data_IF_310589988732
#
_entry.id   IF_310589988732
#
_cell.length_a   1.000
_cell.length_b   1.000
_cell.length_c   1.000
_cell.angle_alpha   90.00
_cell.angle_beta   90.00
_cell.angle_gamma   90.00
#
_symmetry.space_group_name_H-M   'P 1'
#
loop_
_entity.id
_entity.type
_entity.pdbx_description
1 polymer ?
#
# COMPACT_ATOMS: atom_id res chain seq x y z
N UNK A 1 12.20 15.75 7.62
CA UNK A 1 11.31 16.19 6.48
C UNK A 1 11.09 14.53 6.46
N UNK A 2 9.56 14.62 6.26
CA UNK A 2 8.94 12.77 5.92
C UNK A 2 8.60 13.49 4.35
N UNK A 3 9.95 12.97 3.54
CA UNK A 3 9.43 12.80 2.15
C UNK A 3 8.77 11.38 1.88
N UNK A 4 7.40 11.37 1.49
CA UNK A 4 6.73 10.37 1.48
C UNK A 4 5.07 10.46 1.69
N UNK A 5 4.05 9.01 1.23
CA UNK A 5 3.12 9.21 2.01
C UNK A 5 2.96 8.55 3.49
N UNK A 6 2.57 8.87 3.82
CA UNK A 6 1.89 8.29 5.67
C UNK A 6 1.04 8.11 5.97
N UNK A 7 0.70 6.82 6.85
CA UNK A 7 -0.84 6.51 7.42
C UNK A 7 -0.76 7.05 8.88
N UNK A 8 -1.35 7.69 9.35
CA UNK A 8 -1.83 8.11 10.84
C UNK A 8 -2.18 6.88 11.51
N UNK A 9 -3.33 6.33 10.83
CA UNK A 9 -3.91 5.08 11.17
C UNK A 9 -4.46 4.56 10.34
N UNK A 10 -4.58 2.89 10.00
CA UNK A 10 -4.92 1.84 9.30
C UNK A 10 -6.65 2.13 9.00
N UNK A 11 -7.35 1.09 8.28
CA UNK A 11 -8.52 0.90 8.99
C UNK A 11 -8.85 -0.08 9.16
N UNK A 12 -8.17 -1.37 9.35
CA UNK A 12 -7.62 -2.22 10.66
C UNK A 12 -7.88 -1.17 11.81
N UNK A 13 -7.60 -0.45 12.20
CA UNK A 13 -7.33 0.28 13.97
C UNK A 13 -8.60 0.13 14.23
N UNK A 14 -9.18 -0.28 15.06
CA UNK A 14 -10.17 0.02 15.76
C UNK A 14 -10.48 1.36 16.86
N UNK A 15 -10.47 2.31 16.33
CA UNK A 15 -10.55 3.46 17.66
C UNK A 15 -11.81 4.29 17.67
N UNK A 16 -11.61 4.08 18.89
CA UNK A 16 -12.62 5.44 19.67
C UNK A 16 -13.05 6.69 18.96
N UNK A 17 -14.36 7.03 19.08
CA UNK A 17 -14.05 8.32 18.56
C UNK A 17 -13.56 9.45 18.99
N UNK A 18 -13.38 9.50 20.39
CA UNK A 18 -12.22 9.98 21.29
C UNK A 18 -10.92 10.18 20.79
N UNK A 19 -10.61 8.96 20.72
CA UNK A 19 -8.94 8.64 20.22
C UNK A 19 -8.55 9.07 18.91
N UNK A 20 -9.43 8.71 17.66
CA UNK A 20 -9.96 9.54 16.52
C UNK A 20 -9.74 11.07 16.64
N UNK A 21 -10.32 11.76 17.18
CA UNK A 21 -9.83 13.03 17.74
C UNK A 21 -8.60 13.50 18.15
N UNK A 22 -7.66 12.66 19.12
CA UNK A 22 -6.68 12.79 19.49
C UNK A 22 -5.69 12.39 18.73
N UNK A 23 -5.86 11.80 17.34
CA UNK A 23 -4.89 11.27 16.02
C UNK A 23 -5.00 12.52 15.49
N UNK A 24 -6.07 12.98 15.50
CA UNK A 24 -6.20 14.53 14.50
C UNK A 24 -5.22 15.81 14.57
N UNK A 25 -5.65 16.25 16.45
CA UNK A 25 -5.02 16.93 16.83
C UNK A 25 -3.71 16.88 16.76
N UNK A 26 -2.83 15.45 17.06
CA UNK A 26 -1.57 14.98 16.79
C UNK A 26 -1.10 15.06 14.94
N UNK A 27 -1.55 15.36 14.16
CA UNK A 27 -1.24 15.53 12.89
C UNK A 27 -0.22 16.81 12.96
N UNK A 28 1.18 16.78 12.43
CA UNK A 28 1.60 17.57 12.04
C UNK A 28 1.96 18.12 10.81
N UNK A 29 2.24 19.27 10.49
CA UNK A 29 2.32 19.86 9.42
C UNK A 29 3.93 19.35 8.57
N UNK A 30 3.90 18.22 8.14
CA UNK A 30 5.71 17.60 7.47
C UNK A 30 5.77 18.31 6.54
N UNK A 31 5.73 19.26 5.99
CA UNK A 31 6.18 20.06 5.23
C UNK A 31 6.74 19.66 4.05
N UNK A 32 6.77 19.95 2.85
CA UNK A 32 8.37 19.53 1.33
C UNK A 32 7.75 20.46 0.31
N UNK A 33 8.55 20.42 -0.58
CA UNK A 33 8.57 21.51 -1.88
C UNK A 33 7.85 20.92 -2.64
N UNK A 34 7.24 19.78 -2.66
CA UNK A 34 6.46 19.01 -3.90
C UNK A 34 5.00 18.44 -2.81
N UNK A 35 3.72 18.55 -3.90
CA UNK A 35 2.69 17.96 -3.81
C UNK A 35 2.52 16.47 -4.53
N UNK A 36 2.73 14.93 -4.33
CA UNK A 36 2.50 14.50 -5.08
C UNK A 36 1.26 13.43 -4.85
N UNK A 37 0.13 13.75 -5.61
CA UNK A 37 -1.41 13.38 -5.99
C UNK A 37 -1.29 11.90 -6.74
N UNK A 38 -0.09 11.98 -7.37
CA UNK A 38 -0.44 10.34 -7.96
C UNK A 38 0.67 8.80 -6.80
N UNK A 39 1.47 9.21 -5.82
CA UNK A 39 2.03 8.77 -4.87
C UNK A 39 0.95 8.42 -4.04
N UNK A 40 0.10 9.56 -3.66
CA UNK A 40 -0.59 9.28 -2.61
C UNK A 40 -2.13 8.36 -3.04
N UNK A 41 -2.08 8.53 -4.20
CA UNK A 41 -3.25 7.46 -4.84
C UNK A 41 -2.84 6.11 -5.02
N UNK A 42 -1.89 5.85 -5.14
CA UNK A 42 -0.85 4.86 -5.48
C UNK A 42 -0.78 3.77 -4.11
N UNK A 43 -0.18 4.62 -2.86
CA UNK A 43 -0.22 4.22 -1.63
C UNK A 43 -1.74 4.38 -0.94
N UNK A 44 -2.93 4.42 -1.49
CA UNK A 44 -4.29 4.39 -1.12
C UNK A 44 -4.88 3.39 -1.78
N UNK A 45 -4.20 2.73 -2.76
CA UNK A 45 -4.35 1.88 -3.69
C UNK A 45 -3.88 -0.06 -3.11
N UNK A 46 -2.72 0.81 -2.93
CA UNK A 46 -2.22 -0.70 -2.56
C UNK A 46 -1.57 -1.18 -0.95
N UNK A 47 -1.54 0.11 -0.53
CA UNK A 47 -1.61 -0.50 0.82
C UNK A 47 -2.72 0.10 2.20
N UNK A 48 -3.75 0.96 1.70
CA UNK A 48 -5.10 1.09 2.32
C UNK A 48 -6.01 0.62 1.72
N UNK A 49 -6.30 0.49 0.72
CA UNK A 49 -7.50 -0.38 -0.07
C UNK A 49 -7.10 -1.72 -0.27
N UNK A 50 -5.90 -1.97 0.20
CA UNK A 50 -5.38 -3.58 -0.55
C UNK A 50 -5.88 -4.61 -0.13
N UNK A 51 -6.84 -4.90 0.68
CA UNK A 51 -7.17 -6.24 1.45
C UNK A 51 -8.37 -5.37 1.53
N UNK A 52 -9.56 -6.33 1.35
CA UNK A 52 -11.23 -6.14 1.59
C UNK A 52 -11.48 -6.79 3.02
N UNK A 53 -11.95 -5.89 3.99
CA UNK A 53 -12.07 -6.76 5.42
C UNK A 53 -13.36 -6.33 5.56
N UNK A 54 -14.16 -5.55 5.14
CA UNK A 54 -15.80 -5.00 4.89
C UNK A 54 -16.44 -4.95 3.97
N UNK A 55 -16.76 -6.12 3.24
CA UNK A 55 -17.45 -6.39 1.71
C UNK A 55 -18.27 -5.09 1.27
N UNK A 56 -19.27 -5.19 3.00
CA UNK A 56 -20.51 -4.18 3.36
C UNK A 56 -20.49 -2.68 3.15
N UNK A 57 -19.83 -2.41 3.40
CA UNK A 57 -19.31 -0.87 3.73
C UNK A 57 -18.85 -0.15 1.99
N UNK A 58 -19.03 0.91 1.81
CA UNK A 58 -19.06 1.96 0.63
C UNK A 58 -17.27 2.29 1.19
N UNK A 59 -16.76 2.18 0.26
CA UNK A 59 -15.15 2.35 -0.06
C UNK A 59 -14.80 3.81 -0.29
N UNK A 60 -14.53 4.84 0.19
CA UNK A 60 -14.26 6.26 -0.15
C UNK A 60 -12.72 7.28 0.48
N UNK A 61 -12.36 7.41 -0.81
CA UNK A 61 -11.12 8.26 -0.63
C UNK A 61 -11.20 9.89 -0.99
N UNK A 62 -11.27 10.55 0.45
CA UNK A 62 -11.37 12.18 0.18
C UNK A 62 -9.86 12.87 0.16
N UNK A 63 -10.00 12.82 -0.93
CA UNK A 63 -8.65 13.41 -1.68
C UNK A 63 -8.61 15.33 -1.08
N UNK A 64 -7.77 16.14 -0.45
CA UNK A 64 -7.62 17.30 0.00
C UNK A 64 -6.26 18.29 -1.12
N UNK A 65 -6.43 18.98 -1.70
CA UNK A 65 -5.77 19.45 -2.95
C UNK A 65 -5.38 20.48 -2.88
N UNK A 66 -4.39 21.48 -2.39
CA UNK A 66 -4.08 22.71 -2.48
C UNK A 66 -3.27 23.45 -3.43
N UNK A 67 -2.42 22.51 -4.07
CA UNK A 67 -1.14 22.54 -5.31
C UNK A 67 -1.30 21.92 -6.38
N UNK A 68 -0.51 22.18 -7.34
CA UNK A 68 -0.20 21.27 -8.50
C UNK A 68 1.08 20.43 -8.58
N UNK A 69 1.03 19.00 -8.91
CA UNK A 69 1.79 18.15 -8.79
C UNK A 69 2.86 18.16 -10.17
N UNK A 70 4.12 18.09 -10.03
CA UNK A 70 4.95 18.20 -11.35
C UNK A 70 4.48 17.30 -12.41
N UNK A 71 4.74 17.70 -13.68
CA UNK A 71 3.85 16.76 -14.69
C UNK A 71 4.61 15.41 -15.04
N UNK A 72 5.88 15.66 -14.57
CA UNK A 72 6.30 13.68 -14.65
C UNK A 72 6.26 12.86 -13.42
N UNK A 73 5.84 13.31 -12.21
CA UNK A 73 4.81 12.38 -11.52
C UNK A 73 3.29 12.17 -11.61
N UNK A 74 2.91 13.01 -12.40
CA UNK A 74 1.28 12.49 -12.50
C UNK A 74 1.37 11.81 -13.36
N UNK A 75 1.87 10.86 -13.94
CA UNK A 75 2.23 10.29 -15.29
C UNK A 75 0.93 9.11 -15.24
N UNK A 76 1.11 8.69 -13.93
CA UNK A 76 0.59 7.39 -13.52
C UNK A 76 -0.88 7.71 -12.78
N UNK A 77 -1.10 8.58 -12.55
CA UNK A 77 -2.43 9.58 -11.86
C UNK A 77 -3.77 8.57 -12.20
N UNK A 78 -3.72 8.78 -13.76
CA UNK A 78 -5.35 8.25 -14.12
C UNK A 78 -5.53 6.33 -13.89
N UNK A 79 -4.07 5.79 -13.55
CA UNK A 79 -3.96 4.37 -13.76
C UNK A 79 -4.39 4.52 -12.71
N UNK A 80 -3.66 5.06 -11.82
CA UNK A 80 -4.18 4.76 -9.59
C UNK A 80 -5.57 4.87 -9.69
N UNK A 81 -6.24 6.01 -10.34
CA UNK A 81 -7.46 6.56 -9.51
C UNK A 81 -8.71 4.98 -10.83
N UNK A 82 -8.06 4.45 -11.78
CA UNK A 82 -8.60 3.65 -12.51
C UNK A 82 -8.90 2.02 -11.27
N UNK A 83 -7.64 1.68 -10.97
CA UNK A 83 -7.21 1.01 -9.85
C UNK A 83 -8.20 0.66 -8.97
N UNK A 84 -8.35 2.31 -8.08
CA UNK A 84 -9.22 2.20 -6.94
C UNK A 84 -10.45 2.10 -7.18
N UNK A 85 -10.96 2.80 -8.77
CA UNK A 85 -12.32 1.83 -9.40
C UNK A 85 -12.29 0.81 -9.70
N UNK A 86 -11.53 0.00 -9.72
CA UNK A 86 -11.55 -1.57 -10.09
C UNK A 86 -11.85 -1.92 -8.62
N UNK A 87 -11.53 -1.31 -7.11
CA UNK A 87 -11.96 -2.19 -6.18
C UNK A 87 -12.86 -1.18 -5.48
N UNK A 88 -13.67 -0.57 -6.28
CA UNK A 88 -15.44 0.30 -5.69
C UNK A 88 -14.83 0.90 -4.26
N UNK A 89 -13.56 1.57 -5.46
CA UNK A 89 -13.05 3.04 -4.47
C UNK A 89 -13.88 4.19 -5.03
N UNK A 90 -14.73 5.03 -4.29
CA UNK A 90 -15.03 6.21 -4.95
C UNK A 90 -13.84 7.44 -4.60
N UNK A 91 -13.70 8.03 -4.91
CA UNK A 91 -12.46 8.67 -5.22
C UNK A 91 -13.20 10.45 -5.30
N UNK A 92 -13.46 11.15 -4.12
CA UNK A 92 -13.64 12.70 -3.98
C UNK A 92 -12.59 13.31 -3.66
N UNK A 93 -12.18 14.25 -5.00
CA UNK A 93 -10.99 15.53 -5.19
C UNK A 93 -11.95 16.74 -4.23
N UNK A 94 -11.02 17.25 -3.65
CA UNK A 94 -11.43 18.12 -2.87
C UNK A 94 -10.23 19.58 -3.11
N UNK A 95 -10.42 20.58 -3.85
CA UNK A 95 -9.71 21.29 -4.05
C UNK A 95 -10.11 22.97 -3.20
N UNK A 96 -8.51 23.07 -2.87
CA UNK A 96 -8.29 24.56 -1.54
C UNK A 96 -7.76 25.43 -2.23
N UNK A 97 -8.16 26.91 -2.37
CA UNK A 97 -7.27 27.98 -2.50
C UNK A 97 -7.25 27.68 -4.02
N UNK A 98 -6.37 29.26 -4.69
CA UNK A 98 -6.11 29.74 -5.95
C UNK A 98 -5.50 28.46 -6.33
N UNK A 99 -4.46 27.83 -6.01
CA UNK A 99 -3.36 27.08 -6.52
C UNK A 99 -3.82 25.52 -6.70
N UNK A 100 -5.12 25.17 -6.37
CA UNK A 100 -5.77 23.73 -6.27
C UNK A 100 -5.63 23.65 -8.22
N UNK A 101 -5.08 22.49 -8.30
CA UNK A 101 -5.03 21.77 -9.84
C UNK A 101 -6.80 21.38 -10.20
N UNK A 102 -7.42 22.69 -11.03
CA UNK A 102 -8.23 22.07 -11.66
C UNK A 102 -8.19 21.12 -12.75
N UNK A 103 -7.30 20.86 -13.86
CA UNK A 103 -7.30 20.44 -14.32
C UNK A 103 -7.03 18.17 -13.73
N UNK A 104 -6.17 18.77 -12.74
CA UNK A 104 -6.13 17.27 -11.95
C UNK A 104 -7.22 16.53 -11.15
N UNK A 105 -8.02 17.56 -10.77
CA UNK A 105 -9.29 17.39 -10.63
C UNK A 105 -10.33 16.75 -11.33
N UNK A 106 -10.41 17.55 -12.71
CA UNK A 106 -11.25 17.42 -13.77
C UNK A 106 -10.86 15.03 -14.34
N UNK A 107 -9.76 15.43 -14.29
CA UNK A 107 -9.06 13.90 -14.22
C UNK A 107 -9.35 13.04 -13.97
N UNK A 108 -9.45 13.03 -12.64
CA UNK A 108 -9.94 12.06 -11.24
C UNK A 108 -11.51 12.31 -11.75
N UNK A 109 -12.24 13.31 -11.67
CA UNK A 109 -13.40 13.04 -11.29
C UNK A 109 -14.24 12.48 -12.97
N UNK A 110 -13.49 12.53 -14.00
CA UNK A 110 -13.80 11.52 -14.89
C UNK A 110 -13.54 10.33 -15.02
N UNK A 111 -12.86 9.66 -14.46
CA UNK A 111 -12.80 8.32 -14.22
C UNK A 111 -13.65 7.55 -14.26
N UNK A 112 -14.63 8.11 -13.31
CA UNK A 112 -15.73 7.22 -12.41
C UNK A 112 -17.74 8.33 -12.33
N UNK A 113 -18.40 7.73 -12.63
CA UNK A 113 -19.18 8.85 -12.27
C UNK A 113 -19.78 9.55 -10.87
N UNK A 114 -19.17 8.28 -10.08
CA UNK A 114 -19.30 8.31 -8.46
C UNK A 114 -18.05 9.63 -8.21
N UNK A 115 -16.90 9.69 -8.83
CA UNK A 115 -16.27 10.47 -8.51
C UNK A 115 -16.98 12.27 -8.40
N UNK A 116 -17.02 12.88 -7.11
CA UNK A 116 -17.64 14.30 -7.53
C UNK A 116 -16.65 15.14 -6.85
N UNK A 117 -16.68 16.25 -7.59
CA UNK A 117 -15.60 16.97 -7.30
C UNK A 117 -16.21 18.18 -6.01
N UNK A 118 -15.12 18.56 -5.19
CA UNK A 118 -15.61 19.45 -4.80
C UNK A 118 -14.65 20.90 -5.02
N UNK A 119 -14.70 21.77 -5.17
CA UNK A 119 -13.87 23.42 -5.06
C UNK A 119 -13.86 24.54 -4.23
N UNK A 120 -13.01 24.45 -3.56
CA UNK A 120 -13.09 25.71 -2.47
C UNK A 120 -12.21 27.03 -2.95
N UNK A 121 -12.24 28.23 -3.02
CA UNK A 121 -11.24 29.28 -3.12
C UNK A 121 -10.69 29.81 -1.64
N UNK A 122 -10.83 29.23 -0.94
CA UNK A 122 -10.46 29.31 0.92
C UNK A 122 -10.24 28.22 1.82
N UNK A 123 -9.40 27.82 2.43
CA UNK A 123 -9.60 26.90 3.94
C UNK A 123 -11.09 27.64 4.74
N UNK A 124 -11.33 28.67 4.89
CA UNK A 124 -12.45 29.36 5.25
C UNK A 124 -13.78 28.81 4.79
N UNK A 125 -13.54 28.74 3.47
CA UNK A 125 -14.88 28.80 2.50
C UNK A 125 -15.56 26.64 2.86
N UNK A 126 -13.95 25.97 2.66
CA UNK A 126 -14.08 24.63 3.09
C UNK A 126 -14.88 24.88 4.68
N UNK A 127 -14.36 25.10 5.58
CA UNK A 127 -15.37 25.57 6.49
C UNK A 127 -16.91 25.64 6.96
N UNK A 128 -17.19 26.89 6.05
CA UNK A 128 -18.57 27.14 5.90
C UNK A 128 -19.29 25.99 5.23
N UNK A 129 -18.82 25.36 4.30
CA UNK A 129 -19.80 24.39 3.46
C UNK A 129 -19.07 22.84 3.72
N UNK A 130 -18.79 22.74 4.65
CA UNK A 130 -18.53 21.60 5.26
C UNK A 130 -19.46 20.43 5.20
N UNK A 131 -20.43 20.93 5.48
CA UNK A 131 -22.31 20.28 5.59
C UNK A 131 -22.46 19.49 4.47
N UNK A 132 -22.33 20.36 3.01
CA UNK A 132 -22.07 19.39 1.66
C UNK A 132 -21.35 18.54 1.74
N UNK A 133 -20.16 18.30 2.41
CA UNK A 133 -19.14 17.28 2.30
C UNK A 133 -20.03 15.85 2.82
N UNK A 134 -20.37 16.21 4.12
CA UNK A 134 -21.01 15.36 5.18
C UNK A 134 -22.19 14.81 4.30
N UNK A 135 -22.97 15.55 3.81
CA UNK A 135 -24.22 15.30 3.59
C UNK A 135 -23.81 14.27 2.26
N UNK A 136 -23.05 14.45 0.72
CA UNK A 136 -22.41 13.64 0.11
C UNK A 136 -22.01 12.66 0.24
N UNK A 137 -20.90 12.34 1.27
CA UNK A 137 -20.53 11.21 2.30
C UNK A 137 -21.53 10.10 2.97
N UNK A 138 -22.39 10.54 3.37
CA UNK A 138 -23.76 9.81 4.03
C UNK A 138 -24.72 9.49 2.77
N UNK A 139 -24.79 10.28 1.41
CA UNK A 139 -26.14 9.95 0.42
C UNK A 139 -24.83 8.77 -0.14
N UNK A 140 -23.59 8.42 -0.01
CA UNK A 140 -23.01 7.01 -0.70
C UNK A 140 -22.57 5.65 0.63
N UNK A 141 -23.65 6.42 1.51
CA UNK A 141 -23.34 5.03 2.75
C UNK A 141 -24.40 4.10 1.73
N UNK A 142 -24.21 2.42 2.18
CA UNK A 142 -24.94 1.37 1.71
C UNK A 142 -26.13 1.60 2.44
N UNK A 143 -27.24 1.40 2.05
CA UNK A 143 -28.85 1.18 2.35
C UNK A 143 -28.93 0.22 3.41
N UNK A 144 -28.97 0.37 4.73
CA UNK A 144 -29.18 -0.16 6.22
C UNK A 144 -29.70 -1.82 5.78
N UNK A 145 -29.10 -2.66 6.34
CA UNK A 145 -29.94 -4.14 6.38
C UNK A 145 -31.36 -3.63 6.83
N UNK A 146 -32.28 -4.45 6.24
CA UNK A 146 -33.47 -4.19 7.48
C UNK A 146 -33.64 -4.38 8.39
N UNK A 147 -34.26 -4.64 10.22
CA UNK A 147 -34.04 -4.37 10.98
C UNK A 147 -34.39 -6.09 10.91
N UNK A 148 -33.85 -7.25 10.84
CA UNK A 148 -33.63 -8.77 11.33
C UNK A 148 -34.69 -8.63 12.50
N UNK A 149 -35.70 -9.31 13.03
CA UNK A 149 -36.30 -9.66 14.14
C UNK A 149 -35.51 -10.37 14.63
N UNK A 150 -34.91 -9.99 16.07
CA UNK A 150 -34.16 -11.05 16.54
C UNK A 150 -34.95 -12.51 17.08
N UNK A 151 -34.37 -13.58 16.57
CA UNK A 151 -34.73 -14.56 16.93
C UNK A 151 -34.60 -15.05 18.34
N UNK A 152 -34.99 -16.05 18.95
CA UNK A 152 -34.77 -15.78 20.63
C UNK A 152 -33.47 -16.92 20.83
N UNK A 153 -32.54 -16.19 21.43
CA UNK A 153 -31.49 -16.68 21.96
C UNK A 153 -31.49 -18.00 22.62
N UNK A 154 -31.28 -19.13 22.30
CA UNK A 154 -30.77 -20.34 22.37
C UNK A 154 -29.60 -20.42 23.82
N UNK A 155 -29.56 -20.50 25.42
CA UNK A 155 -29.03 -20.84 25.94
C UNK A 155 -27.89 -21.84 25.66
N UNK A 156 -26.61 -21.99 25.99
CA UNK A 156 -25.35 -23.09 25.36
C UNK A 156 -24.82 -23.05 26.98
N UNK A 157 -25.18 -24.13 27.34
CA UNK A 157 -24.65 -25.06 28.39
C UNK A 157 -23.36 -25.08 28.52
N UNK A 158 -22.40 -24.57 29.34
CA UNK A 158 -20.68 -25.15 28.88
C UNK A 158 -21.09 -26.46 30.21
N UNK A 159 -19.70 -27.65 29.04
CA UNK A 159 -19.37 -28.86 29.63
C UNK A 159 -17.98 -28.52 29.68
N UNK A 160 -17.02 -29.23 30.45
CA UNK A 160 -16.18 -29.14 30.94
C UNK A 160 -15.01 -29.69 30.38
N UNK A 161 -13.82 -29.45 30.40
CA UNK A 161 -12.40 -29.08 29.89
C UNK A 161 -11.59 -31.05 30.10
N UNK A 162 -11.59 -31.07 29.25
CA UNK A 162 -10.19 -32.45 28.86
C UNK A 162 -8.99 -31.93 28.76
N UNK A 163 -7.81 -32.09 29.77
CA UNK A 163 -6.43 -32.00 29.95
C UNK A 163 -6.07 -33.42 28.58
N UNK A 164 -5.35 -32.29 27.85
CA UNK A 164 -4.18 -33.17 26.91
C UNK A 164 -2.63 -32.39 26.94
N UNK A 165 -2.18 -32.94 28.09
CA UNK A 165 -0.36 -32.50 28.28
C UNK A 165 0.46 -32.93 26.65
N UNK A 166 0.82 -32.32 26.09
CA UNK A 166 1.37 -33.07 25.31
C UNK A 166 3.29 -32.31 25.46
N UNK A 167 4.12 -32.90 25.94
CA UNK A 167 5.82 -32.54 26.40
C UNK A 167 5.84 -31.56 24.88
N UNK A 168 6.63 -30.30 25.71
CA UNK A 168 7.18 -29.18 24.81
C UNK A 168 8.81 -29.70 24.15
N UNK A 169 8.28 -30.56 22.87
CA UNK A 169 9.55 -30.82 22.61
C UNK A 169 9.87 -29.31 21.79
N UNK A 170 10.80 -28.87 22.45
CA UNK A 170 11.05 -27.25 21.48
C UNK A 170 10.88 -27.23 20.05
N UNK A 171 9.49 -26.67 19.80
CA UNK A 171 9.05 -26.04 18.40
C UNK A 171 10.27 -24.58 17.97
N UNK A 172 11.36 -25.06 17.34
CA UNK A 172 11.62 -24.24 16.64
C UNK A 172 10.42 -23.55 15.74
N UNK A 173 10.17 -21.93 16.41
CA UNK A 173 9.53 -21.33 15.38
C UNK A 173 9.83 -21.36 14.21
N UNK A 174 9.91 -22.57 13.43
CA UNK A 174 10.08 -22.18 11.81
C UNK A 174 9.37 -20.69 11.46
N UNK A 175 10.02 -19.76 10.87
CA UNK A 175 9.36 -18.16 10.84
C UNK A 175 8.88 -18.77 8.82
N UNK A 176 8.18 -19.09 8.34
CA UNK A 176 7.59 -18.89 7.19
C UNK A 176 7.32 -17.73 6.82
N UNK A 177 8.04 -17.61 5.72
CA UNK A 177 8.25 -15.72 5.21
C UNK A 177 8.35 -15.85 3.47
N UNK A 178 7.69 -15.19 3.16
CA UNK A 178 8.45 -14.92 1.60
C UNK A 178 8.82 -13.02 1.51
N UNK A 179 10.14 -13.33 0.80
CA UNK A 179 11.40 -12.46 1.35
C UNK A 179 11.79 -12.36 -0.44
N UNK A 180 11.87 -10.54 -0.67
CA UNK A 180 11.87 -10.13 -2.19
C UNK A 180 13.29 -9.23 -1.94
N UNK A 181 14.16 -9.18 -2.52
CA UNK A 181 15.34 -8.76 -2.28
C UNK A 181 15.46 -7.81 -3.75
N UNK A 182 15.36 -6.82 -3.29
CA UNK A 182 15.40 -5.90 -4.88
C UNK A 182 16.49 -4.75 -5.36
N UNK A 183 17.08 -5.33 -5.80
CA UNK A 183 19.08 -4.42 -6.11
C UNK A 183 19.01 -3.61 -6.90
N UNK A 184 19.84 -2.22 -6.49
CA UNK A 184 19.48 -1.86 -7.89
C UNK A 184 20.67 -1.81 -8.49
N UNK A 185 20.92 -1.67 -9.59
CA UNK A 185 22.27 -1.87 -10.87
C UNK A 185 22.14 -0.84 -11.84
N UNK A 186 22.35 0.42 -11.14
CA UNK A 186 22.46 1.59 -12.03
C UNK A 186 24.01 1.47 -12.40
N UNK A 187 23.87 2.15 -13.12
CA UNK A 187 25.17 3.07 -13.93
C UNK A 187 25.68 3.78 -12.52
N UNK A 188 24.74 4.34 -11.70
CA UNK A 188 25.10 5.56 -10.59
C UNK A 188 25.58 4.82 -9.94
N UNK A 189 25.30 3.40 -8.59
CA UNK A 189 25.74 2.63 -8.02
C UNK A 189 26.96 1.72 -8.79
N UNK A 190 27.30 1.80 -9.84
CA UNK A 190 28.51 0.88 -10.80
C UNK A 190 28.20 -0.51 -10.39
N UNK A 191 29.33 -0.99 -10.68
CA UNK A 191 29.73 -2.53 -10.83
C UNK A 191 30.16 -2.92 -9.53
N UNK A 192 31.50 -1.86 -8.90
CA UNK A 192 31.77 -2.56 -7.92
C UNK A 192 30.71 -2.81 -6.70
N UNK A 193 30.09 -1.71 -6.62
CA UNK A 193 29.23 -1.56 -5.39
C UNK A 193 28.45 -2.47 -5.17
N UNK A 194 27.53 -2.52 -6.45
CA UNK A 194 26.12 -3.73 -7.05
C UNK A 194 26.99 -5.09 -6.41
N UNK A 195 28.01 -5.62 -6.70
CA UNK A 195 28.98 -6.84 -6.16
C UNK A 195 29.09 -6.88 -4.79
N UNK A 196 28.88 -5.51 -4.40
CA UNK A 196 29.24 -5.85 -2.73
C UNK A 196 27.56 -5.88 -2.32
N UNK A 197 26.72 -5.08 -2.89
CA UNK A 197 25.03 -5.50 -2.34
C UNK A 197 25.06 -6.53 -2.58
N UNK A 198 25.36 -7.62 -3.49
CA UNK A 198 24.88 -9.07 -3.81
C UNK A 198 25.53 -9.95 -2.98
N UNK A 199 26.80 -9.28 -2.47
CA UNK A 199 27.76 -10.22 -1.48
C UNK A 199 26.71 -9.63 -0.45
N UNK A 200 26.42 -8.92 0.48
CA UNK A 200 25.90 -8.75 1.46
C UNK A 200 24.36 -9.28 1.67
N UNK A 201 23.89 -9.81 0.02
CA UNK A 201 22.31 -10.16 -0.01
C UNK A 201 22.95 -11.58 0.00
N UNK A 202 24.09 -12.14 -0.24
CA UNK A 202 24.28 -13.72 0.06
C UNK A 202 24.78 -13.99 1.47
N UNK A 203 25.09 -12.80 1.73
CA UNK A 203 25.74 -13.67 3.97
C UNK A 203 24.46 -13.26 4.17
N UNK A 204 23.36 -12.20 4.14
CA UNK A 204 21.95 -12.46 4.66
C UNK A 204 21.65 -13.26 4.11
N UNK A 205 20.98 -14.24 2.89
CA UNK A 205 20.25 -15.25 3.06
C UNK A 205 21.02 -16.28 3.75
N UNK A 206 22.09 -16.53 3.98
CA UNK A 206 23.25 -17.87 4.72
C UNK A 206 22.27 -18.01 5.89
N UNK A 207 22.36 -16.61 6.49
CA UNK A 207 21.57 -16.95 7.87
C UNK A 207 20.32 -17.20 7.82
N UNK A 208 19.14 -16.84 7.08
CA UNK A 208 18.30 -17.13 6.81
C UNK A 208 17.77 -19.00 6.98
N UNK A 209 16.64 -19.38 7.28
CA UNK A 209 15.97 -20.75 7.50
C UNK A 209 15.95 -20.92 5.76
N UNK A 210 15.81 -20.63 4.78
CA UNK A 210 15.42 -21.00 3.73
C UNK A 210 15.12 -22.43 2.95
N UNK A 211 13.90 -22.28 2.78
CA UNK A 211 13.53 -24.23 3.02
C UNK A 211 11.47 -24.02 2.21
N UNK A 212 11.67 -24.84 1.69
CA UNK A 212 10.27 -25.06 0.57
C UNK A 212 9.28 -24.78 1.96
N UNK A 213 9.31 -25.60 3.21
CA UNK A 213 8.24 -25.79 4.01
C UNK A 213 8.52 -24.14 5.51
N UNK A 214 9.80 -23.23 4.98
CA UNK A 214 10.52 -21.95 5.99
C UNK A 214 10.25 -20.78 4.81
N UNK A 215 11.33 -20.08 4.88
CA UNK A 215 11.44 -18.66 4.34
C UNK A 215 11.68 -18.71 2.71
N UNK A 216 10.70 -18.34 1.68
CA UNK A 216 11.03 -18.84 0.68
C UNK A 216 11.57 -17.20 0.07
N UNK A 217 12.64 -17.35 -0.85
CA UNK A 217 13.38 -15.82 -1.43
C UNK A 217 12.83 -15.91 -2.89
N UNK A 218 13.22 -14.43 -3.37
CA UNK A 218 13.23 -13.83 -4.52
C UNK A 218 13.92 -12.58 -5.06
N UNK A 219 14.75 -12.61 -6.23
CA UNK A 219 15.72 -11.62 -6.51
C UNK A 219 15.69 -10.45 -7.70
N UNK A 220 15.23 -9.62 -7.69
CA UNK A 220 14.85 -8.52 -8.94
C UNK A 220 15.97 -7.55 -8.86
N UNK A 221 16.57 -7.52 -10.12
CA UNK A 221 17.85 -6.24 -9.75
C UNK A 221 16.80 -4.94 -10.94
N UNK A 222 17.06 -4.16 -11.01
CA UNK A 222 16.58 -2.67 -11.81
C UNK A 222 17.47 -1.83 -11.93
N UNK A 223 17.09 -1.34 -12.42
CA UNK A 223 17.90 0.22 -12.98
C UNK A 223 16.63 1.01 -13.95
N UNK A 224 16.71 1.38 -15.52
CA UNK A 224 15.55 1.87 -15.85
C UNK A 224 14.22 0.90 -15.71
N UNK A 225 14.83 -0.30 -16.35
CA UNK A 225 14.12 -1.53 -16.02
C UNK A 225 14.22 -2.38 -14.75
N UNK A 226 13.23 -3.57 -14.51
CA UNK A 226 13.62 -4.22 -13.79
C UNK A 226 13.86 -6.08 -14.41
N UNK A 227 14.31 -6.93 -13.75
CA UNK A 227 14.64 -7.73 -14.07
C UNK A 227 14.72 -8.72 -12.99
N UNK A 228 13.57 -9.79 -13.34
CA UNK A 228 13.66 -11.38 -12.13
C UNK A 228 15.09 -12.05 -11.99
N UNK A 229 15.76 -11.68 -11.40
CA UNK A 229 16.85 -13.17 -11.33
C UNK A 229 16.88 -13.84 -10.46
N UNK A 230 15.77 -14.54 -9.61
CA UNK A 230 15.58 -15.23 -9.04
C UNK A 230 13.88 -14.98 -9.03
N UNK A 231 12.91 -16.45 -9.02
CA UNK A 231 11.37 -15.97 -7.99
C UNK A 231 11.40 -17.12 -7.30
N UNK A 232 10.26 -17.22 -6.66
CA UNK A 232 9.17 -17.62 -6.04
C UNK A 232 8.86 -19.35 -6.72
N UNK A 233 8.89 -19.24 -7.83
CA UNK A 233 8.48 -20.36 -8.39
C UNK A 233 9.45 -21.48 -8.56
N UNK A 234 10.84 -21.13 -8.39
CA UNK A 234 12.48 -21.32 -8.19
C UNK A 234 12.33 -22.55 -7.09
N UNK A 235 13.38 -23.34 -7.09
CA UNK A 235 13.79 -24.40 -6.05
C UNK A 235 13.99 -23.43 -5.06
N UNK A 236 12.92 -23.52 -4.04
CA UNK A 236 13.26 -22.85 -2.85
C UNK A 236 14.12 -23.49 -1.59
N UNK A 237 15.42 -24.10 -1.59
CA UNK A 237 16.59 -24.98 -1.05
C UNK A 237 17.55 -23.83 -0.72
N UNK A 238 18.04 -24.03 0.30
CA UNK A 238 19.06 -22.85 0.66
C UNK A 238 20.30 -23.07 -0.22
N UNK A 239 20.98 -23.78 -0.61
CA UNK A 239 21.71 -24.26 -1.95
C UNK A 239 21.74 -24.08 -3.24
N UNK A 240 20.61 -23.97 -3.85
CA UNK A 240 19.78 -23.54 -4.80
C UNK A 240 19.74 -21.95 -5.27
N UNK A 241 19.08 -21.55 -4.18
CA UNK A 241 19.20 -20.12 -3.94
C UNK A 241 20.55 -19.17 -4.12
N UNK A 242 21.38 -20.06 -2.96
CA UNK A 242 22.66 -19.34 -2.75
C UNK A 242 23.63 -19.59 -4.13
N UNK A 243 23.34 -20.40 -4.71
CA UNK A 243 23.93 -20.61 -6.03
C UNK A 243 23.60 -19.78 -6.95
N UNK A 244 21.73 -19.24 -7.20
CA UNK A 244 21.79 -18.50 -8.34
C UNK A 244 21.93 -16.97 -7.77
N UNK A 245 21.99 -16.76 -6.48
CA UNK A 245 22.44 -15.45 -6.12
C UNK A 245 24.41 -15.19 -6.21
N UNK A 246 24.84 -16.04 -6.49
CA UNK A 246 26.22 -15.53 -6.67
C UNK A 246 26.64 -15.28 -8.29
N UNK A 247 25.40 -16.01 -9.03
CA UNK A 247 25.57 -15.86 -10.52
C UNK A 247 25.24 -14.45 -10.86
N UNK A 248 24.09 -13.59 -10.49
CA UNK A 248 23.55 -12.80 -10.41
C UNK A 248 24.57 -12.03 -11.43
N UNK A 249 24.55 -10.76 -12.12
CA UNK A 249 25.48 -10.36 -12.58
C UNK A 249 25.09 -8.48 -12.90
N UNK A 250 25.84 -7.68 -12.52
CA UNK A 250 25.67 -6.70 -13.12
C UNK A 250 24.88 -6.05 -14.81
N UNK A 251 24.04 -5.52 -14.71
CA UNK A 251 22.95 -4.79 -15.99
C UNK A 251 23.69 -3.59 -16.70
N UNK A 252 23.71 -3.02 -15.50
CA UNK A 252 23.47 -1.32 -15.62
C UNK A 252 22.69 -0.50 -15.87
N UNK A 253 22.48 0.52 -16.29
CA UNK A 253 21.40 1.12 -16.71
C UNK A 253 21.73 2.79 -16.40
N UNK A 254 21.47 3.46 -17.25
CA UNK A 254 21.58 5.22 -17.35
C UNK A 254 20.82 6.29 -16.36
N UNK A 255 19.66 5.50 -15.60
CA UNK A 255 18.35 5.64 -15.15
C UNK A 255 18.27 4.68 -13.57
N UNK A 256 17.78 5.08 -12.69
CA UNK A 256 17.04 4.30 -12.21
C UNK A 256 15.28 4.63 -11.93
N UNK A 257 14.77 3.72 -11.61
CA UNK A 257 13.66 3.56 -11.79
C UNK A 257 12.62 2.75 -10.30
N UNK A 258 12.80 2.87 -9.53
CA UNK A 258 12.38 2.65 -7.94
C UNK A 258 11.33 2.24 -8.33
N UNK A 259 9.99 3.36 -8.45
CA UNK A 259 8.50 2.98 -9.05
C UNK A 259 7.75 1.81 -9.55
N UNK A 260 9.14 1.28 -11.24
CA UNK A 260 8.58 0.48 -11.87
C UNK A 260 9.25 -1.04 -11.20
N UNK A 261 10.04 -0.83 -10.41
CA UNK A 261 10.52 -2.02 -9.60
C UNK A 261 9.73 -2.50 -8.30
N UNK A 262 8.94 -1.75 -7.74
CA UNK A 262 7.88 -1.62 -6.78
C UNK A 262 6.48 -2.27 -7.64
N UNK A 263 5.99 -1.22 -8.93
CA UNK A 263 5.26 -1.67 -9.82
C UNK A 263 5.34 -3.40 -9.86
N UNK A 264 6.64 -3.64 -10.20
CA UNK A 264 6.44 -5.12 -10.70
C UNK A 264 6.56 -6.13 -9.64
N UNK A 265 7.25 -5.55 -8.53
CA UNK A 265 6.87 -6.88 -7.47
C UNK A 265 5.46 -6.89 -6.72
N UNK A 266 4.67 -5.64 -6.86
CA UNK A 266 3.09 -6.02 -6.78
C UNK A 266 2.68 -6.55 -7.42
N UNK A 267 2.71 -6.60 -9.18
CA UNK A 267 1.98 -7.51 -10.04
C UNK A 267 2.39 -8.76 -10.32
N UNK A 268 3.88 -8.97 -9.98
CA UNK A 268 4.14 -10.33 -10.49
C UNK A 268 5.25 -11.24 -9.62
N UNK A 269 5.62 -10.66 -8.14
CA UNK A 269 5.93 -11.00 -7.90
C UNK A 269 5.41 -11.98 -6.56
N UNK A 270 4.47 -11.48 -5.97
CA UNK A 270 3.39 -11.65 -4.77
C UNK A 270 1.97 -11.76 -5.41
N UNK A 271 1.43 -11.86 -6.77
CA UNK A 271 0.78 -12.07 -7.27
C UNK A 271 0.52 -13.51 -7.42
N UNK A 272 -0.73 -13.93 -6.50
CA UNK A 272 -1.37 -15.10 -6.64
C UNK A 272 -1.28 -15.56 -7.93
#
# INVERSE_FOLDING_TARGET
YHDGSHAYIDLRDRKRPSELRRITRQVKYAGSEVASTSEVLKYTLFQIFNKVDRPEASRIALLLMASQEPPGMARNLVRYVQGLRKKKVIVIPVGIGPHANLRQIRLIEKQAPENKAFVFSSVGELQQRRDEIISHLCDLAPEAPAPTQPLPIAQVTMGPEILGVSSPGSKRNSTVLDVVFVLEGSDKIGEVNFNKSREFMEEVIQQMDVGQDSIHVAVLQYSYTVTAEYTFHEVQSKGDVLQHVREIRYRGGNRTNTGQALQYLSEHSFSA
#
